data_IF_110675238789
#
_entry.id   IF_110675238789
#
_cell.length_a   1.000
_cell.length_b   1.000
_cell.length_c   1.000
_cell.angle_alpha   90.00
_cell.angle_beta   90.00
_cell.angle_gamma   90.00
#
_symmetry.space_group_name_H-M   'P 1'
#
loop_
_entity.id
_entity.type
_entity.pdbx_description
1 polymer ?
#
# COMPACT_ATOMS: atom_id res chain seq x y z
N UNK A 1 -36.19 23.27 -21.53
CA UNK A 1 -35.01 23.33 -21.88
C UNK A 1 -34.51 23.27 -20.16
N UNK A 2 -33.58 21.63 -20.55
CA UNK A 2 -32.89 21.17 -18.65
C UNK A 2 -31.56 22.36 -18.86
N UNK A 3 -31.63 22.95 -17.53
CA UNK A 3 -30.41 22.97 -16.94
C UNK A 3 -29.45 22.06 -16.75
N UNK A 4 -28.22 22.35 -18.11
CA UNK A 4 -27.17 21.83 -17.60
C UNK A 4 -26.30 22.29 -16.62
N UNK A 5 -25.99 22.21 -15.29
CA UNK A 5 -24.98 21.97 -14.50
C UNK A 5 -23.84 21.81 -15.19
N UNK A 6 -22.87 22.63 -14.98
CA UNK A 6 -21.49 22.19 -15.29
C UNK A 6 -20.72 20.66 -14.78
N UNK A 7 -20.55 19.54 -15.21
CA UNK A 7 -19.98 18.69 -14.32
C UNK A 7 -18.95 18.59 -13.39
N UNK A 8 -19.28 19.67 -11.93
CA UNK A 8 -18.24 19.88 -11.38
C UNK A 8 -17.12 18.81 -10.78
N UNK A 9 -15.71 19.74 -11.00
CA UNK A 9 -14.20 19.02 -10.74
C UNK A 9 -14.33 18.59 -9.43
N UNK A 10 -15.37 18.64 -8.35
CA UNK A 10 -15.29 18.15 -7.07
C UNK A 10 -15.69 16.66 -6.98
N UNK A 11 -16.61 16.30 -7.92
CA UNK A 11 -16.33 14.57 -8.59
C UNK A 11 -15.21 13.89 -8.20
N UNK A 12 -14.37 14.16 -9.54
CA UNK A 12 -12.88 13.64 -9.63
C UNK A 12 -12.12 13.36 -8.28
N UNK A 13 -12.41 15.05 -7.61
CA UNK A 13 -11.68 14.85 -6.37
C UNK A 13 -11.93 13.78 -5.26
N UNK A 14 -13.19 13.37 -5.43
CA UNK A 14 -13.77 12.74 -4.10
C UNK A 14 -13.21 11.34 -4.73
N UNK A 15 -13.57 11.17 -5.40
CA UNK A 15 -13.47 9.55 -6.07
C UNK A 15 -11.65 9.18 -6.26
N UNK A 16 -10.54 10.02 -6.18
CA UNK A 16 -9.18 10.14 -5.77
C UNK A 16 -9.15 9.36 -4.25
N UNK A 17 -9.21 10.25 -3.60
CA UNK A 17 -8.99 9.81 -1.71
C UNK A 17 -10.00 8.07 -1.80
N UNK A 18 -10.76 8.18 -1.76
CA UNK A 18 -11.57 6.74 -1.79
C UNK A 18 -10.36 5.41 -2.55
N UNK A 19 -9.97 5.61 -4.13
CA UNK A 19 -8.95 5.02 -4.31
C UNK A 19 -7.61 4.97 -3.71
N UNK A 20 -7.04 5.86 -3.19
CA UNK A 20 -5.94 5.83 -2.26
C UNK A 20 -6.06 4.93 -1.34
N UNK A 21 -7.18 5.26 -0.71
CA UNK A 21 -7.55 4.56 0.44
C UNK A 21 -7.47 3.37 0.66
N UNK A 22 -8.16 2.47 -0.72
CA UNK A 22 -8.02 1.08 -0.61
C UNK A 22 -6.89 1.02 -1.28
N UNK A 23 -5.80 1.02 -1.96
CA UNK A 23 -4.73 0.92 -2.41
C UNK A 23 -3.72 1.14 -1.05
N UNK A 24 -4.06 2.15 -0.23
CA UNK A 24 -3.64 1.86 1.24
C UNK A 24 -3.58 0.81 1.85
N UNK A 25 -4.38 0.27 1.45
CA UNK A 25 -4.98 -0.84 2.84
C UNK A 25 -4.20 -2.03 2.40
N UNK A 26 -3.96 -2.14 0.92
CA UNK A 26 -3.04 -3.46 0.31
C UNK A 26 -1.81 -3.10 0.94
N UNK A 27 -1.31 -1.78 0.19
CA UNK A 27 0.42 -1.47 0.32
C UNK A 27 0.83 -1.74 2.08
N UNK A 28 -0.08 -1.47 3.13
CA UNK A 28 0.29 -1.79 4.03
C UNK A 28 0.38 -3.02 4.60
N UNK A 29 -1.12 -4.33 4.14
CA UNK A 29 -0.86 -5.25 4.65
C UNK A 29 0.36 -6.22 4.19
N UNK A 30 0.11 -6.32 2.67
CA UNK A 30 1.85 -6.68 2.04
C UNK A 30 2.87 -5.99 1.83
N UNK A 31 2.99 -4.76 2.43
CA UNK A 31 4.32 -4.11 2.40
C UNK A 31 4.86 -3.96 3.35
N UNK A 32 4.51 -4.01 4.87
CA UNK A 32 4.64 -3.80 6.14
C UNK A 32 5.62 -4.83 6.32
N UNK A 33 4.97 -6.23 6.82
CA UNK A 33 6.04 -7.36 6.60
C UNK A 33 7.02 -7.31 6.60
N UNK A 34 6.94 -7.23 4.62
CA UNK A 34 8.67 -7.15 3.70
C UNK A 34 9.87 -5.99 4.09
N UNK A 35 8.74 -4.86 4.48
CA UNK A 35 9.81 -4.05 4.99
C UNK A 35 10.38 -3.81 5.87
N UNK A 36 9.62 -4.27 6.91
CA UNK A 36 10.76 -5.01 8.32
C UNK A 36 11.47 -6.07 8.11
N UNK A 37 11.03 -7.16 7.67
CA UNK A 37 12.09 -8.00 7.44
C UNK A 37 13.11 -7.64 6.21
N UNK A 38 13.52 -6.62 5.27
CA UNK A 38 14.19 -6.04 4.76
C UNK A 38 15.14 -5.17 5.62
N UNK A 39 14.57 -4.09 6.33
CA UNK A 39 15.57 -3.78 7.59
C UNK A 39 15.99 -4.48 8.43
N UNK A 40 15.40 -5.30 8.49
CA UNK A 40 16.00 -6.66 9.83
C UNK A 40 17.27 -7.41 9.59
N UNK A 41 17.07 -7.88 7.74
CA UNK A 41 18.19 -8.54 7.34
C UNK A 41 19.82 -7.79 7.08
N UNK A 42 19.85 -6.71 7.15
CA UNK A 42 21.45 -5.49 7.22
C UNK A 42 21.79 -6.11 8.49
N UNK A 43 21.48 -6.85 9.23
CA UNK A 43 22.82 -7.70 10.63
C UNK A 43 23.94 -8.30 9.61
N UNK A 44 24.70 -7.93 10.08
CA UNK A 44 26.07 -9.06 9.82
C UNK A 44 26.36 -10.42 10.66
N UNK A 45 26.18 -11.80 10.62
CA UNK A 45 26.41 -12.08 8.60
C UNK A 45 24.77 -11.89 8.12
N UNK A 46 24.56 -11.62 7.22
CA UNK A 46 23.10 -11.23 6.46
C UNK A 46 22.45 -12.92 6.66
N UNK A 47 21.12 -12.89 7.07
CA UNK A 47 20.18 -14.00 7.62
C UNK A 47 19.97 -14.28 5.79
N UNK A 48 19.90 -15.96 5.79
CA UNK A 48 18.88 -16.10 4.98
C UNK A 48 17.66 -16.14 4.98
N UNK A 49 16.97 -16.03 3.94
CA UNK A 49 15.47 -15.76 3.95
C UNK A 49 15.00 -16.87 4.43
N UNK A 50 15.11 -18.32 3.75
CA UNK A 50 15.13 -19.46 4.19
C UNK A 50 14.82 -19.87 5.48
N UNK A 51 16.42 -19.41 6.26
CA UNK A 51 15.88 -19.67 7.83
C UNK A 51 15.04 -19.04 8.18
N UNK A 52 14.57 -17.82 8.11
CA UNK A 52 13.52 -16.54 8.63
C UNK A 52 12.13 -17.20 8.42
N UNK A 53 12.19 -18.02 7.40
CA UNK A 53 10.46 -18.48 7.14
C UNK A 53 10.39 -20.71 7.06
N UNK A 54 11.45 -20.50 7.61
CA UNK A 54 10.99 -22.31 7.96
C UNK A 54 11.11 -22.71 9.61
N UNK A 55 10.38 -23.04 10.37
CA UNK A 55 10.31 -23.59 11.33
C UNK A 55 11.24 -24.56 11.37
N UNK A 56 12.24 -24.46 12.46
CA UNK A 56 13.38 -25.18 12.90
C UNK A 56 12.90 -27.10 13.15
#
# INVERSE_FOLDING_TARGET
MAKVEPVGKNKMLKEWPTWVLKKAKTATHYGFIPLIIFIGMNTDPKPQLSQLLSPV
#
